data_IF_090828340585
#
_entry.id   IF_090828340585
#
_cell.length_a   1.000
_cell.length_b   1.000
_cell.length_c   1.000
_cell.angle_alpha   90.00
_cell.angle_beta   90.00
_cell.angle_gamma   90.00
#
_symmetry.space_group_name_H-M   'P 1'
#
loop_
_entity.id
_entity.type
_entity.pdbx_description
1 polymer ?
#
# COMPACT_ATOMS: atom_id res chain seq x y z
N UNK A 1 36.31 29.46 -33.45
CA UNK A 1 36.15 29.12 -31.86
C UNK A 1 34.92 28.70 -31.83
N UNK A 2 34.84 27.43 -31.22
CA UNK A 2 35.21 26.26 -30.39
C UNK A 2 34.08 26.88 -29.28
N UNK A 3 33.22 25.88 -28.96
CA UNK A 3 32.11 26.21 -27.81
C UNK A 3 31.96 25.81 -26.40
N UNK A 4 31.02 26.38 -25.68
CA UNK A 4 30.62 26.02 -25.06
C UNK A 4 29.34 26.19 -24.23
N UNK A 5 28.67 25.30 -24.49
CA UNK A 5 28.56 24.02 -23.63
C UNK A 5 28.57 24.12 -21.70
N UNK A 6 26.89 24.51 -21.59
CA UNK A 6 26.73 24.35 -19.72
C UNK A 6 25.10 24.22 -19.88
N UNK A 7 24.82 23.27 -19.35
CA UNK A 7 25.52 22.05 -18.54
C UNK A 7 24.53 21.00 -17.96
N UNK A 8 24.40 19.60 -18.27
CA UNK A 8 23.59 18.33 -18.06
C UNK A 8 23.72 18.98 -16.38
N UNK A 9 22.59 18.87 -15.90
CA UNK A 9 21.95 18.73 -14.59
C UNK A 9 22.00 16.92 -14.50
N UNK A 10 23.00 16.38 -14.14
CA UNK A 10 22.96 14.85 -14.15
C UNK A 10 21.92 14.86 -12.65
N UNK A 11 20.55 14.36 -12.99
CA UNK A 11 19.42 14.02 -11.41
C UNK A 11 20.42 12.37 -11.26
N UNK A 12 20.75 12.58 -9.67
CA UNK A 12 21.12 11.60 -9.52
C UNK A 12 20.32 10.66 -8.85
N UNK A 13 19.79 9.64 -9.74
CA UNK A 13 18.81 8.58 -9.73
C UNK A 13 19.65 7.42 -8.96
N UNK A 14 19.89 7.29 -7.66
CA UNK A 14 19.87 6.46 -7.23
C UNK A 14 19.57 4.89 -7.47
N UNK A 15 19.91 3.78 -8.51
CA UNK A 15 19.21 2.74 -8.49
C UNK A 15 19.51 2.21 -7.65
N UNK A 16 18.18 2.06 -6.38
CA UNK A 16 18.26 0.65 -4.99
C UNK A 16 18.24 -0.39 -5.99
N UNK A 17 19.19 -1.23 -5.96
CA UNK A 17 20.03 -2.37 -6.27
C UNK A 17 19.14 -3.49 -5.92
N UNK A 18 18.38 -3.24 -5.05
CA UNK A 18 17.19 -4.59 -4.61
C UNK A 18 15.68 -3.86 -4.66
N UNK A 19 14.77 -4.75 -5.29
CA UNK A 19 13.58 -4.19 -5.25
C UNK A 19 12.79 -4.71 -3.71
N UNK A 20 11.93 -3.57 -3.14
CA UNK A 20 11.21 -3.57 -2.00
C UNK A 20 10.82 -4.75 -1.72
N UNK A 21 10.86 -4.87 -0.66
CA UNK A 21 10.15 -6.12 0.30
C UNK A 21 8.98 -5.89 1.20
N UNK A 22 8.99 -4.56 1.57
CA UNK A 22 7.96 -3.79 2.09
C UNK A 22 7.04 -2.76 1.33
N UNK A 23 6.06 -3.36 1.02
CA UNK A 23 5.35 -2.25 0.34
C UNK A 23 3.84 -1.61 0.55
N UNK A 24 3.37 -0.71 0.79
CA UNK A 24 2.22 0.25 0.95
C UNK A 24 1.90 1.18 -0.15
N UNK A 25 -0.12 0.50 -0.49
CA UNK A 25 -0.84 1.35 -1.43
C UNK A 25 -2.00 1.80 -0.41
N UNK A 26 -1.91 2.77 -0.98
CA UNK A 26 -2.82 4.09 -0.40
C UNK A 26 -3.95 4.00 -1.47
N UNK A 27 -5.40 3.90 -1.36
CA UNK A 27 -6.35 4.04 -2.55
C UNK A 27 -7.49 4.21 -2.14
N UNK A 28 -8.27 5.26 -3.28
CA UNK A 28 -9.63 5.46 -2.83
C UNK A 28 -10.35 5.29 -4.17
N UNK A 29 -11.48 5.33 -4.15
CA UNK A 29 -13.02 4.92 -4.73
C UNK A 29 -12.37 5.85 -6.35
N UNK A 30 -11.19 6.38 -6.65
CA UNK A 30 -10.92 6.57 -8.27
C UNK A 30 -10.20 6.16 -8.78
N UNK A 31 -9.51 5.46 -7.76
CA UNK A 31 -8.10 4.16 -8.63
C UNK A 31 -8.91 3.22 -8.92
N UNK A 32 -8.33 2.45 -10.03
CA UNK A 32 -8.52 0.90 -10.36
C UNK A 32 -7.54 0.38 -9.63
N UNK A 33 -7.96 -0.90 -8.43
CA UNK A 33 -7.61 -1.66 -7.21
C UNK A 33 -6.95 -2.63 -8.02
N UNK A 34 -7.34 -2.94 -9.21
CA UNK A 34 -6.92 -4.32 -9.45
C UNK A 34 -5.41 -3.88 -10.21
N UNK A 35 -5.26 -2.66 -10.78
CA UNK A 35 -4.13 -2.41 -11.84
C UNK A 35 -3.11 -1.45 -10.56
N UNK A 36 -3.49 -1.09 -9.21
CA UNK A 36 -2.62 -0.89 -8.29
C UNK A 36 -1.82 -1.86 -7.79
N UNK A 37 -2.82 -2.88 -7.14
CA UNK A 37 -2.14 -4.49 -6.82
C UNK A 37 -0.89 -5.03 -7.56
N UNK A 38 -1.47 -4.90 -9.49
CA UNK A 38 -0.78 -5.62 -10.08
C UNK A 38 0.79 -5.24 -10.12
N UNK A 39 0.59 -3.34 -10.00
CA UNK A 39 1.91 -2.59 -9.64
C UNK A 39 2.82 -2.90 -8.27
N UNK A 40 1.99 -3.23 -7.06
CA UNK A 40 2.63 -3.02 -5.98
C UNK A 40 3.65 -4.55 -6.09
N UNK A 41 2.80 -5.52 -6.17
CA UNK A 41 3.07 -6.91 -6.90
C UNK A 41 4.03 -6.77 -7.37
N UNK A 42 4.25 -6.53 -8.81
CA UNK A 42 5.33 -6.48 -9.61
C UNK A 42 6.58 -5.82 -9.16
N UNK A 43 6.20 -4.47 -7.97
CA UNK A 43 7.60 -4.10 -7.52
C UNK A 43 8.32 -4.83 -6.55
N UNK A 44 7.61 -6.00 -5.51
CA UNK A 44 7.83 -6.87 -5.01
C UNK A 44 8.74 -7.70 -4.99
N UNK A 45 9.67 -7.78 -4.01
CA UNK A 45 11.10 -8.37 -3.98
C UNK A 45 10.96 -10.36 -4.77
N UNK A 46 9.68 -10.75 -4.06
CA UNK A 46 9.23 -12.14 -4.22
C UNK A 46 10.12 -12.67 -3.28
N UNK A 47 10.43 -12.05 -2.01
CA UNK A 47 10.70 -13.02 -0.55
C UNK A 47 9.73 -13.32 -0.02
N UNK A 48 10.66 -14.27 1.11
CA UNK A 48 9.73 -14.83 1.79
C UNK A 48 9.41 -13.59 2.90
N UNK A 49 9.72 -12.70 3.31
CA UNK A 49 9.58 -11.80 4.10
C UNK A 49 8.45 -10.81 3.35
N UNK A 50 8.29 -10.91 2.62
CA UNK A 50 7.45 -9.57 1.61
C UNK A 50 6.00 -9.25 2.02
N UNK A 51 5.85 -8.04 1.88
CA UNK A 51 4.72 -7.54 2.83
C UNK A 51 3.94 -6.64 1.98
N UNK A 52 2.62 -6.64 1.65
CA UNK A 52 1.67 -5.74 1.33
C UNK A 52 0.85 -4.74 2.25
N UNK A 53 1.12 -3.67 2.38
CA UNK A 53 0.01 -3.29 3.39
C UNK A 53 -1.23 -2.35 2.24
N UNK A 54 -2.15 -2.27 2.20
CA UNK A 54 -3.26 -1.67 1.44
C UNK A 54 -4.23 -1.00 2.30
N UNK A 55 -4.39 0.74 1.95
CA UNK A 55 -4.95 1.35 2.09
C UNK A 55 -6.25 1.60 1.70
N UNK A 56 -7.28 1.48 1.94
CA UNK A 56 -8.52 1.67 1.05
C UNK A 56 -9.70 2.86 2.17
N UNK A 57 -9.80 4.30 1.24
CA UNK A 57 -10.39 5.17 1.27
C UNK A 57 -12.27 5.04 0.92
N UNK A 58 -12.89 5.33 1.65
CA UNK A 58 -14.22 4.91 0.74
C UNK A 58 -15.23 5.96 1.90
N UNK A 59 -16.03 6.50 0.93
CA UNK A 59 -17.09 7.56 1.44
C UNK A 59 -17.92 6.91 2.27
N UNK A 60 -18.49 5.66 2.59
CA UNK A 60 -19.16 5.65 3.61
C UNK A 60 -18.70 4.64 4.49
N UNK A 61 -19.67 4.13 5.62
CA UNK A 61 -19.56 3.04 6.69
C UNK A 61 -20.24 1.67 5.64
N UNK A 62 -21.16 1.99 4.53
CA UNK A 62 -21.90 0.89 4.03
C UNK A 62 -20.34 0.34 3.07
N UNK A 63 -19.57 1.19 2.68
CA UNK A 63 -18.58 0.63 1.54
C UNK A 63 -17.38 -0.23 2.51
N UNK A 64 -17.16 -0.04 3.78
CA UNK A 64 -16.17 -0.67 4.01
C UNK A 64 -16.20 -2.07 4.20
N UNK A 65 -17.41 -3.32 4.24
CA UNK A 65 -17.39 -4.20 4.20
C UNK A 65 -16.98 -4.91 3.06
N UNK A 66 -17.86 -4.30 1.75
CA UNK A 66 -17.98 -4.52 -0.16
C UNK A 66 -16.19 -4.25 -0.18
N UNK A 67 -16.04 -3.45 0.00
CA UNK A 67 -14.60 -2.93 -0.52
C UNK A 67 -13.32 -3.79 0.27
N UNK A 68 -13.18 -4.40 1.34
CA UNK A 68 -12.62 -5.27 2.17
C UNK A 68 -13.21 -6.50 1.25
N UNK A 69 -14.23 -7.17 1.41
CA UNK A 69 -14.44 -8.47 0.36
C UNK A 69 -13.30 -8.16 -1.18
N UNK A 70 -13.82 -7.23 -1.62
CA UNK A 70 -13.39 -7.04 -3.29
C UNK A 70 -12.50 -7.02 -3.36
N UNK A 71 -11.06 -6.32 -2.24
CA UNK A 71 -9.75 -6.64 -1.92
C UNK A 71 -9.44 -7.60 -2.31
N UNK A 72 -9.49 -8.44 -0.87
CA UNK A 72 -9.37 -9.71 -0.68
C UNK A 72 -9.07 -10.61 -2.01
N UNK A 73 -10.63 -10.52 -2.54
CA UNK A 73 -11.00 -11.54 -3.77
C UNK A 73 -10.11 -11.62 -4.66
N UNK A 74 -9.30 -9.91 -5.48
CA UNK A 74 -8.62 -9.69 -5.99
C UNK A 74 -7.03 -10.15 -5.54
N UNK A 75 -6.82 -10.08 -4.16
CA UNK A 75 -5.81 -10.85 -3.52
C UNK A 75 -5.45 -12.23 -4.04
N UNK A 76 -6.49 -12.82 -3.18
CA UNK A 76 -6.72 -14.14 -4.26
C UNK A 76 -6.51 -14.62 -5.35
N UNK A 77 -6.83 -14.08 -6.29
CA UNK A 77 -6.52 -14.00 -7.41
C UNK A 77 -5.28 -13.89 -8.22
N UNK A 78 -4.58 -13.06 -7.77
CA UNK A 78 -3.15 -12.77 -7.64
C UNK A 78 -2.27 -14.06 -6.84
N UNK A 79 -2.86 -14.92 -6.21
CA UNK A 79 -2.29 -15.70 -5.26
C UNK A 79 -1.03 -16.77 -5.79
N UNK A 80 -0.89 -16.94 -7.01
CA UNK A 80 -0.21 -17.54 -7.68
C UNK A 80 1.23 -16.99 -8.33
N UNK A 81 1.15 -15.48 -8.15
CA UNK A 81 2.06 -14.57 -8.40
C UNK A 81 2.98 -13.98 -7.04
N UNK A 82 2.15 -14.59 -6.11
CA UNK A 82 2.92 -14.12 -4.70
C UNK A 82 3.76 -15.40 -4.23
N UNK A 83 4.95 -14.97 -2.93
CA UNK A 83 5.32 -15.71 -2.61
C UNK A 83 4.54 -16.22 -1.58
N UNK A 84 4.29 -17.88 -1.25
CA UNK A 84 3.78 -18.42 -0.07
C UNK A 84 3.76 -17.50 1.59
N UNK A 85 4.75 -17.18 1.38
CA UNK A 85 5.10 -16.75 2.82
C UNK A 85 5.18 -15.01 2.80
N UNK A 86 4.76 -14.72 1.73
CA UNK A 86 4.21 -12.95 1.72
C UNK A 86 3.06 -12.45 2.68
N UNK A 87 3.00 -11.43 3.12
CA UNK A 87 1.93 -11.46 4.60
C UNK A 87 1.39 -10.35 3.38
N UNK A 88 0.05 -10.01 3.86
CA UNK A 88 -0.85 -8.90 3.38
C UNK A 88 -1.87 -8.55 4.46
N UNK A 89 -1.72 -7.14 4.63
CA UNK A 89 -2.57 -6.34 5.13
C UNK A 89 -3.54 -4.86 4.94
N UNK A 90 -4.79 -5.26 5.12
CA UNK A 90 -5.77 -4.36 4.41
C UNK A 90 -6.38 -3.46 6.01
N UNK A 91 -6.82 -2.73 5.23
CA UNK A 91 -7.54 -1.18 6.41
C UNK A 91 -8.26 -0.72 5.24
N UNK A 92 -9.76 -0.35 6.02
CA UNK A 92 -10.12 0.52 5.21
C UNK A 92 -10.76 1.43 6.01
N UNK A 93 -10.36 2.59 5.40
CA UNK A 93 -10.67 4.44 6.39
C UNK A 93 -12.06 4.50 5.89
N UNK A 94 -12.84 5.84 6.62
CA UNK A 94 -13.79 6.78 6.07
C UNK A 94 -12.79 7.86 5.75
N UNK A 95 -13.38 8.52 4.57
CA UNK A 95 -13.25 10.00 3.97
C UNK A 95 -12.97 10.31 5.55
N UNK A 96 -12.76 11.54 5.98
CA UNK A 96 -12.27 12.37 7.21
C UNK A 96 -11.70 12.20 7.83
N UNK A 97 -10.59 10.67 7.72
CA UNK A 97 -9.78 9.59 9.07
C UNK A 97 -8.58 10.55 8.58
N UNK A 98 -7.77 11.59 7.92
CA UNK A 98 -7.12 11.75 7.06
C UNK A 98 -5.49 12.05 8.35
N UNK A 99 -6.11 12.47 9.20
CA UNK A 99 -4.52 12.41 10.23
C UNK A 99 -4.47 11.06 10.49
N UNK A 100 -5.35 10.28 10.75
CA UNK A 100 -4.81 8.79 11.16
C UNK A 100 -4.80 7.82 10.22
N UNK A 101 -4.40 8.00 8.61
CA UNK A 101 -4.08 7.36 7.66
C UNK A 101 -2.84 7.84 7.60
N UNK A 102 -2.22 9.50 7.85
CA UNK A 102 -0.52 9.73 7.86
C UNK A 102 0.20 9.33 8.59
N UNK A 103 -0.61 8.92 9.94
CA UNK A 103 0.01 8.22 11.55
C UNK A 103 -0.01 6.97 11.18
N UNK A 104 -0.86 6.12 10.54
CA UNK A 104 -0.43 4.89 10.29
C UNK A 104 0.26 4.64 9.18
N UNK A 105 0.30 5.37 8.06
CA UNK A 105 1.39 5.67 6.79
C UNK A 105 2.79 5.26 7.61
N UNK A 106 3.18 6.41 8.29
CA UNK A 106 4.07 6.77 8.95
C UNK A 106 4.52 5.37 9.85
N UNK A 107 3.93 4.62 10.55
CA UNK A 107 3.89 3.75 11.34
C UNK A 107 4.36 2.65 10.67
N UNK A 108 3.65 2.55 9.52
CA UNK A 108 4.02 1.07 8.87
C UNK A 108 5.34 1.15 8.14
N UNK A 109 6.22 2.25 7.84
CA UNK A 109 7.54 2.47 7.58
C UNK A 109 7.69 1.43 5.97
N UNK A 110 6.94 2.11 5.54
CA UNK A 110 7.01 1.06 3.94
C UNK A 110 8.10 1.45 3.73
N UNK A 111 8.95 0.70 2.52
CA UNK A 111 9.97 0.74 1.90
C UNK A 111 9.71 1.58 0.20
N UNK A 112 8.31 1.32 -0.29
CA UNK A 112 7.79 1.91 -1.25
C UNK A 112 5.91 1.99 -0.75
N UNK A 113 5.79 3.16 -1.00
CA UNK A 113 4.35 3.70 -0.80
C UNK A 113 3.87 4.48 -2.10
N UNK A 114 2.84 3.74 -2.40
CA UNK A 114 2.12 3.89 -3.69
C UNK A 114 0.78 4.05 -3.53
N UNK A 115 0.86 5.78 -4.29
CA UNK A 115 -0.35 6.50 -3.73
C UNK A 115 -0.87 6.58 -5.28
N UNK A 116 -2.91 6.03 -4.88
CA UNK A 116 -3.29 6.19 -5.81
C UNK A 116 -5.13 6.84 -5.54
N UNK A 117 -4.42 8.34 -4.86
CA UNK A 117 -5.64 9.24 -4.56
C UNK A 117 -5.86 10.32 -5.51
N UNK A 118 -7.42 10.70 -5.67
CA UNK A 118 -7.34 11.36 -6.58
C UNK A 118 -9.04 12.60 -5.88
N UNK A 119 -9.07 13.08 -6.57
CA UNK A 119 -10.99 13.81 -6.40
C UNK A 119 -10.58 14.86 -5.12
N UNK A 120 -10.99 14.36 -3.72
CA UNK A 120 -11.64 14.56 -2.95
C UNK A 120 -10.36 14.73 -2.04
N UNK A 121 -9.65 13.30 -2.03
CA UNK A 121 -8.20 12.79 -1.33
C UNK A 121 -7.13 13.40 -1.94
N UNK A 122 -7.19 14.32 -3.07
CA UNK A 122 -5.85 14.73 -3.61
C UNK A 122 -4.68 15.28 -2.82
N UNK A 123 -5.16 16.04 -1.68
CA UNK A 123 -4.77 17.22 -1.15
C UNK A 123 -4.07 15.86 -0.19
N UNK A 124 -4.31 14.58 0.72
CA UNK A 124 -4.08 13.77 1.27
C UNK A 124 -2.23 13.00 0.69
N UNK A 125 -2.98 12.69 -0.47
CA UNK A 125 -1.70 12.23 -1.85
C UNK A 125 -0.53 13.26 -1.76
N UNK A 126 -1.03 14.68 -2.10
CA UNK A 126 0.33 15.71 -2.26
C UNK A 126 0.66 15.25 -0.93
N UNK A 127 0.01 15.66 0.19
CA UNK A 127 0.71 16.00 1.21
C UNK A 127 1.96 14.64 1.62
N UNK A 128 0.97 13.51 1.94
CA UNK A 128 2.15 12.13 2.15
C UNK A 128 3.09 11.95 0.64
N UNK A 129 2.84 12.82 -0.37
CA UNK A 129 4.17 12.45 -1.63
C UNK A 129 5.17 13.56 -1.35
N UNK A 130 4.76 14.75 -0.62
CA UNK A 130 5.78 15.65 -0.38
C UNK A 130 6.35 15.65 0.89
N UNK A 131 6.09 14.74 2.50
CA UNK A 131 6.45 14.42 3.55
C UNK A 131 7.61 13.31 3.42
N UNK A 132 7.56 12.49 2.12
CA UNK A 132 8.37 11.06 2.06
C UNK A 132 9.10 11.82 1.08
N UNK A 133 8.93 12.30 0.25
CA UNK A 133 10.13 12.99 -0.79
C UNK A 133 11.12 13.85 -0.22
N UNK A 134 10.37 14.87 0.66
CA UNK A 134 11.44 16.33 1.21
C UNK A 134 12.21 15.47 2.08
N UNK A 135 11.76 14.44 3.24
CA UNK A 135 12.47 13.78 4.06
C UNK A 135 13.72 12.83 3.81
N UNK A 136 14.11 13.24 3.02
CA UNK A 136 15.38 12.23 2.41
C UNK A 136 15.89 11.43 3.42
N UNK A 137 15.67 11.35 4.79
CA UNK A 137 16.03 10.70 5.57
C UNK A 137 15.03 8.76 6.21
N UNK A 138 14.03 9.24 5.24
CA UNK A 138 12.80 8.26 5.41
C UNK A 138 13.30 6.81 4.58
N UNK A 139 13.80 7.44 3.84
CA UNK A 139 14.47 5.90 2.61
C UNK A 139 13.24 5.30 1.92
N UNK A 140 12.36 6.03 1.94
CA UNK A 140 10.50 5.54 1.59
C UNK A 140 10.42 5.88 0.00
N UNK A 141 10.54 4.90 -0.98
CA UNK A 141 10.38 5.58 -2.16
C UNK A 141 8.61 6.03 -2.63
N UNK A 142 8.70 6.66 -3.66
CA UNK A 142 6.87 7.13 -3.57
C UNK A 142 6.66 7.07 -4.87
N UNK A 143 5.69 6.45 -5.22
CA UNK A 143 5.35 6.59 -6.76
C UNK A 143 3.95 6.85 -6.75
N UNK A 144 3.42 7.47 -7.32
CA UNK A 144 1.97 8.20 -7.94
C UNK A 144 1.45 6.89 -8.93
N UNK A 145 0.16 6.15 -8.78
CA UNK A 145 -0.01 5.86 -9.29
C UNK A 145 -1.12 6.20 -10.95
N UNK A 146 -1.23 7.48 -10.40
CA UNK A 146 -2.38 8.29 -11.25
C UNK A 146 -1.40 8.90 -12.76
N UNK A 147 -0.20 8.43 -12.39
CA UNK A 147 0.95 8.67 -13.27
C UNK A 147 1.39 7.37 -14.12
N UNK A 148 1.38 6.33 -13.73
CA UNK A 148 1.51 5.63 -14.52
C UNK A 148 1.29 4.97 -15.58
N UNK A 149 2.17 4.79 -16.59
CA UNK A 149 1.32 3.82 -17.90
C UNK A 149 1.18 2.51 -17.69
N UNK A 150 -0.11 2.05 -18.26
CA UNK A 150 -0.77 0.84 -17.72
C UNK A 150 0.49 -0.19 -18.22
N UNK A 151 1.30 -0.59 -17.39
CA UNK A 151 2.04 -1.92 -18.01
C UNK A 151 1.50 -3.20 -18.20
N UNK A 152 1.49 -3.90 -19.42
CA UNK A 152 1.14 -4.99 -19.98
C UNK A 152 -0.03 -5.75 -19.55
N UNK A 153 -1.34 -6.05 -19.73
CA UNK A 153 -2.13 -6.97 -19.32
C UNK A 153 -1.56 -8.05 -19.30
N UNK A 154 -2.04 -8.76 -17.77
CA UNK A 154 -1.56 -10.05 -17.47
C UNK A 154 -2.62 -10.68 -17.28
N UNK A 155 -2.71 -12.33 -17.78
CA UNK A 155 -3.66 -13.20 -18.28
C UNK A 155 -3.52 -13.35 -16.52
N UNK A 156 -4.73 -13.52 -15.61
CA UNK A 156 -5.04 -14.45 -14.50
C UNK A 156 -5.90 -15.70 -15.25
N UNK A 157 -4.99 -17.01 -14.74
CA UNK A 157 -5.49 -17.95 -14.76
C UNK A 157 -6.24 -17.87 -13.70
N UNK A 158 -7.82 -18.47 -13.74
CA UNK A 158 -8.60 -18.91 -12.77
C UNK A 158 -8.69 -20.37 -12.39
N UNK A 159 -7.17 -21.34 -12.77
CA UNK A 159 -7.48 -22.40 -12.10
C UNK A 159 -6.74 -23.12 -10.95
N UNK A 160 -6.55 -22.18 -10.40
CA UNK A 160 -5.68 -22.30 -8.71
C UNK A 160 -6.87 -21.53 -7.70
N UNK A 161 -7.93 -22.11 -7.69
CA UNK A 161 -9.11 -21.63 -6.26
C UNK A 161 -8.36 -22.77 -4.85
N UNK A 162 -7.51 -23.32 -5.44
CA UNK A 162 -7.07 -24.08 -3.74
C UNK A 162 -6.30 -23.62 -3.01
N UNK A 163 -6.53 -23.43 -2.12
CA UNK A 163 -6.00 -23.54 -0.99
C UNK A 163 -5.52 -22.36 -0.36
N UNK A 164 -5.81 -20.74 -0.79
CA UNK A 164 -4.99 -19.53 0.24
C UNK A 164 -5.93 -19.17 1.07
N UNK A 165 -5.27 -19.49 2.46
CA UNK A 165 -6.07 -18.72 3.71
C UNK A 165 -5.51 -17.82 4.03
N UNK A 166 -5.82 -16.72 3.82
CA UNK A 166 -5.09 -15.37 4.54
C UNK A 166 -5.42 -15.39 6.11
N UNK A 167 -3.63 -15.28 6.24
CA UNK A 167 -3.73 -15.47 8.02
C UNK A 167 -4.59 -14.40 8.47
N UNK A 168 -5.34 -14.62 9.54
CA UNK A 168 -5.60 -13.63 10.21
C UNK A 168 -4.70 -12.57 10.97
N UNK A 169 -4.80 -11.85 10.49
CA UNK A 169 -4.18 -10.65 11.51
C UNK A 169 -4.79 -10.28 12.77
N UNK A 170 -3.23 -10.12 14.26
CA UNK A 170 -3.80 -10.34 15.02
C UNK A 170 -4.73 -8.48 14.76
N UNK A 171 -5.95 -8.87 15.33
CA UNK A 171 -6.81 -7.72 15.90
C UNK A 171 -6.03 -6.61 16.40
N UNK A 172 -5.81 -5.84 16.39
CA UNK A 172 -5.75 -4.63 17.41
C UNK A 172 -6.44 -5.10 18.45
N UNK A 173 -5.66 -5.69 19.72
CA UNK A 173 -6.54 -5.40 21.16
C UNK A 173 -6.92 -4.02 21.41
N UNK A 174 -8.25 -3.95 21.46
CA UNK A 174 -9.32 -3.38 22.03
C UNK A 174 -8.51 -3.21 23.89
N UNK A 175 -8.77 -2.26 24.33
CA UNK A 175 -7.80 -2.74 26.03
C UNK A 175 -9.37 -3.21 26.82
N UNK A 176 -8.83 -4.23 27.19
CA UNK A 176 -9.26 -5.38 28.05
C UNK A 176 -9.76 -4.00 29.15
N UNK A 177 -10.39 -3.31 30.35
CA UNK A 177 -10.47 -3.14 31.49
C UNK A 177 -10.07 -3.90 31.83
N UNK A 178 -9.11 -3.90 32.90
CA UNK A 178 -8.86 -4.71 34.24
C UNK A 178 -9.57 -3.75 35.47
N UNK A 179 -10.86 -4.52 35.38
CA UNK A 179 -11.52 -4.26 36.52
C UNK A 179 -10.91 -5.65 37.78
N UNK A 180 -10.42 -5.28 38.10
CA UNK A 180 -10.03 -6.70 39.17
C UNK A 180 -11.17 -6.84 39.75
N UNK A 181 -11.74 -8.09 40.19
CA UNK A 181 -11.91 -8.90 41.53
C UNK A 181 -11.92 -8.09 42.66
N UNK A 182 -13.15 -8.07 42.98
CA UNK A 182 -13.80 -7.90 44.53
C UNK A 182 -14.27 -9.07 45.39
N UNK A 183 -12.93 -9.89 45.66
CA UNK A 183 -13.71 -10.99 46.69
C UNK A 183 -14.82 -10.96 48.03
N UNK A 184 -14.87 -11.74 48.12
CA UNK A 184 -16.18 -12.13 48.96
C UNK A 184 -16.11 -11.30 50.43
N UNK A 185 -17.14 -10.94 51.33
CA UNK A 185 -17.39 -12.27 52.52
C UNK A 185 -18.91 -11.66 52.85
#
# INVERSE_FOLDING_TARGET
MHSQDSGCCLSNSYERLNPPSSVLVLLDETTDTEHALKSAIHNLSKGPNDCITIFRIVSSCSEQQPTLQDTMSLLQRFGSRLNSEASFSICVFLQGEEANICQLVYDTRPELLMIGLGGLNQSLGDALSSFFTTEEKLGVDVKNLQSMEEEEEWSISNEDESMWVLGQSRRCGSPVSDETDSVET
#
